data_IF_865370771911
#
_entry.id   IF_865370771911
#
_cell.length_a   1.000
_cell.length_b   1.000
_cell.length_c   1.000
_cell.angle_alpha   90.00
_cell.angle_beta   90.00
_cell.angle_gamma   90.00
#
_symmetry.space_group_name_H-M   'P 1'
#
loop_
_entity.id
_entity.type
_entity.pdbx_description
1 polymer ?
#
# COMPACT_ATOMS: atom_id res chain seq x y z
N UNK A 1 21.29 -2.11 26.84
CA UNK A 1 20.81 -2.20 26.17
C UNK A 1 21.33 -2.28 24.67
N UNK A 2 21.46 -2.97 23.59
CA UNK A 2 22.77 -3.01 23.16
C UNK A 2 21.24 -4.25 21.76
N UNK A 3 20.83 -4.80 22.44
CA UNK A 3 19.19 -5.55 21.09
C UNK A 3 18.26 -5.27 21.01
N UNK A 4 17.67 -3.93 21.91
CA UNK A 4 16.61 -3.24 21.41
C UNK A 4 16.03 -3.03 20.14
N UNK A 5 16.90 -2.24 19.23
CA UNK A 5 16.86 -1.78 18.00
C UNK A 5 17.25 -2.99 17.11
N UNK A 6 17.58 -4.30 17.14
CA UNK A 6 17.81 -4.82 16.39
C UNK A 6 16.18 -5.86 16.15
N UNK A 7 15.74 -6.32 17.43
CA UNK A 7 14.20 -6.38 17.60
C UNK A 7 13.49 -5.65 16.88
N UNK A 8 13.64 -4.97 17.42
CA UNK A 8 12.38 -3.63 16.86
C UNK A 8 12.25 -3.30 15.17
N UNK A 9 13.49 -3.70 14.94
CA UNK A 9 13.73 -3.47 13.06
C UNK A 9 13.43 -4.70 12.65
N UNK A 10 13.60 -6.17 12.84
CA UNK A 10 13.22 -7.25 12.43
C UNK A 10 11.41 -7.54 13.21
N UNK A 11 10.61 -7.02 13.90
CA UNK A 11 10.00 -7.12 14.11
C UNK A 11 8.70 -6.49 12.91
N UNK A 12 9.19 -4.99 12.80
CA UNK A 12 8.65 -4.13 12.27
C UNK A 12 8.78 -4.67 10.78
N UNK A 13 9.73 -5.17 10.58
CA UNK A 13 10.33 -5.81 8.70
C UNK A 13 9.43 -7.34 8.81
N UNK A 14 9.46 -8.31 9.73
CA UNK A 14 8.06 -9.04 9.92
C UNK A 14 6.75 -8.93 9.52
N UNK A 15 6.04 -7.54 10.59
CA UNK A 15 4.86 -7.39 10.26
C UNK A 15 4.65 -6.42 8.99
N UNK A 16 5.75 -5.99 8.71
CA UNK A 16 5.52 -5.59 6.76
C UNK A 16 5.04 -7.17 6.16
N UNK A 17 6.04 -7.69 5.85
CA UNK A 17 6.20 -9.17 5.04
C UNK A 17 4.96 -9.98 5.58
N UNK A 18 4.40 -9.84 6.78
CA UNK A 18 3.16 -10.94 6.81
C UNK A 18 1.57 -10.02 6.38
N UNK A 19 1.95 -8.88 6.29
CA UNK A 19 0.99 -7.68 6.09
C UNK A 19 0.95 -7.91 3.99
N UNK A 20 2.17 -7.80 3.93
CA UNK A 20 2.87 -7.74 1.90
C UNK A 20 1.94 -9.09 1.93
N UNK A 21 2.42 -10.24 2.10
CA UNK A 21 1.70 -11.48 1.67
C UNK A 21 0.19 -11.64 2.12
N UNK A 22 -0.26 -11.27 3.08
CA UNK A 22 -1.62 -11.08 3.17
C UNK A 22 -2.80 -10.41 2.65
N UNK A 23 -2.27 -9.40 2.15
CA UNK A 23 -3.10 -8.28 1.14
C UNK A 23 -2.97 -8.55 -0.09
N UNK A 24 -1.87 -9.44 -0.46
CA UNK A 24 -1.98 -9.68 -2.00
C UNK A 24 -2.40 -10.98 -2.34
N UNK A 25 -2.18 -11.56 -1.16
CA UNK A 25 -3.00 -13.04 -1.66
C UNK A 25 -4.43 -12.99 -1.35
N UNK A 26 -4.99 -12.52 -0.17
CA UNK A 26 -6.52 -12.67 0.75
C UNK A 26 -7.03 -11.38 0.56
N UNK A 27 -6.22 -10.23 0.56
CA UNK A 27 -6.73 -8.98 0.28
C UNK A 27 -7.05 -8.57 2.09
N UNK A 28 -6.60 -8.85 2.82
CA UNK A 28 -6.92 -8.58 4.31
C UNK A 28 -5.94 -8.11 5.17
N UNK A 29 -6.02 -6.67 5.89
CA UNK A 29 -5.33 -6.37 6.82
C UNK A 29 -5.25 -7.46 8.04
N UNK A 30 -4.27 -7.85 8.63
CA UNK A 30 -4.11 -8.31 9.91
C UNK A 30 -3.85 -7.68 10.83
N UNK A 31 -4.88 -8.45 11.91
CA UNK A 31 -4.64 -7.61 12.97
C UNK A 31 -3.81 -7.77 14.21
N UNK A 32 -3.52 -6.96 15.10
CA UNK A 32 -2.02 -6.95 15.53
C UNK A 32 -1.66 -8.35 16.06
N UNK A 33 -2.62 -9.42 16.91
CA UNK A 33 -2.58 -10.22 17.49
C UNK A 33 -2.51 -11.37 16.29
N UNK A 34 -2.92 -11.24 15.18
CA UNK A 34 -2.59 -12.43 13.98
C UNK A 34 -1.22 -12.33 13.42
N UNK A 35 -0.36 -10.76 14.16
CA UNK A 35 1.12 -11.00 13.70
C UNK A 35 1.94 -11.07 15.01
N UNK A 36 1.59 -10.91 16.17
CA UNK A 36 2.08 -11.41 17.17
C UNK A 36 3.49 -10.50 17.57
N UNK A 37 3.30 -9.27 17.15
CA UNK A 37 4.69 -8.29 17.70
C UNK A 37 4.44 -6.84 18.66
N UNK A 38 5.13 -5.85 18.95
CA UNK A 38 5.01 -5.13 19.68
C UNK A 38 4.02 -3.98 19.08
N UNK A 39 3.28 -3.72 19.59
CA UNK A 39 2.36 -2.55 18.70
C UNK A 39 2.61 -1.48 17.83
N UNK A 40 4.01 -0.78 18.75
CA UNK A 40 4.51 -0.10 18.19
C UNK A 40 5.06 -0.72 16.50
N UNK A 41 5.92 -1.61 16.59
CA UNK A 41 6.30 -2.43 15.29
C UNK A 41 4.99 -2.78 14.50
N UNK A 42 4.10 -3.46 14.85
CA UNK A 42 2.85 -3.65 14.14
C UNK A 42 2.35 -2.47 13.13
N UNK A 43 2.36 -1.15 14.19
CA UNK A 43 1.65 -0.15 13.20
C UNK A 43 3.11 0.65 12.68
N UNK A 44 4.78 0.27 12.84
CA UNK A 44 5.38 0.95 11.58
C UNK A 44 5.67 -0.31 10.35
N UNK A 45 5.47 -1.41 10.52
CA UNK A 45 4.95 -2.04 9.31
C UNK A 45 4.24 -1.73 8.61
N UNK A 46 2.75 -2.02 9.40
CA UNK A 46 1.54 -1.52 8.70
C UNK A 46 1.74 -0.31 8.11
N UNK A 47 2.49 0.81 8.40
CA UNK A 47 2.77 1.63 7.35
C UNK A 47 3.75 1.40 6.61
N UNK A 48 5.14 0.75 6.46
CA UNK A 48 5.98 0.28 5.31
C UNK A 48 5.35 -0.22 4.28
N UNK A 49 3.92 -0.76 4.29
CA UNK A 49 3.28 -2.24 3.71
C UNK A 49 3.19 -1.04 2.63
N UNK A 50 2.48 0.25 3.23
CA UNK A 50 2.14 1.39 2.08
C UNK A 50 3.02 1.51 0.72
N UNK A 51 4.24 1.42 0.80
CA UNK A 51 5.14 1.59 -0.25
C UNK A 51 4.99 0.10 -0.52
N UNK A 52 4.97 -0.68 -0.06
CA UNK A 52 5.13 -2.27 -0.99
C UNK A 52 3.93 -2.46 -1.89
N UNK A 53 2.87 -2.27 -1.72
CA UNK A 53 1.59 -2.24 -2.33
C UNK A 53 1.80 -1.16 -3.61
N UNK A 54 2.27 0.23 -3.28
CA UNK A 54 2.83 0.90 -4.38
C UNK A 54 3.52 0.54 -5.33
N UNK A 55 4.54 -0.14 -4.71
CA UNK A 55 5.43 -1.05 -5.78
C UNK A 55 4.55 -2.23 -6.54
N UNK A 56 3.61 -3.21 -6.05
CA UNK A 56 2.96 -4.04 -6.99
C UNK A 56 2.13 -3.28 -7.71
N UNK A 57 1.44 -1.94 -7.68
CA UNK A 57 0.35 -1.27 -8.53
C UNK A 57 1.37 -1.14 -9.20
N UNK A 58 2.24 -0.57 -9.23
CA UNK A 58 3.19 -0.26 -10.60
C UNK A 58 3.74 -1.29 -11.27
N UNK A 59 4.24 -2.43 -10.50
CA UNK A 59 4.45 -3.58 -11.06
C UNK A 59 3.03 -4.09 -12.01
N UNK A 60 1.91 -3.72 -11.35
CA UNK A 60 0.43 -4.24 -12.28
C UNK A 60 0.15 -3.13 -13.68
N UNK A 61 0.50 -1.69 -13.61
CA UNK A 61 0.02 -1.06 -14.43
C UNK A 61 1.28 -1.46 -15.16
N UNK A 62 2.62 -1.65 -15.17
CA UNK A 62 3.74 -2.39 -16.06
C UNK A 62 3.44 -3.31 -16.89
N UNK A 63 2.17 -4.49 -16.73
CA UNK A 63 2.03 -5.57 -16.99
C UNK A 63 0.31 -5.06 -17.96
N UNK A 64 -0.04 -3.90 -18.21
CA UNK A 64 -1.14 -3.85 -18.66
C UNK A 64 -2.60 -4.01 -17.75
N UNK A 65 -2.23 -4.10 -16.26
CA UNK A 65 -3.53 -4.76 -15.84
C UNK A 65 -3.86 -3.72 -14.19
N UNK A 66 -3.60 -2.20 -15.10
CA UNK A 66 -4.15 -1.45 -14.08
C UNK A 66 -5.28 -1.45 -13.12
N UNK A 67 -6.24 -1.81 -13.92
CA UNK A 67 -7.55 -2.23 -13.20
C UNK A 67 -7.44 -2.95 -12.14
N UNK A 68 -6.80 -4.10 -11.91
CA UNK A 68 -6.38 -4.91 -10.63
C UNK A 68 -5.71 -3.93 -9.38
N UNK A 69 -4.85 -2.59 -10.11
CA UNK A 69 -4.39 -1.99 -8.77
C UNK A 69 -5.52 -1.42 -8.07
N UNK A 70 -6.64 -0.77 -8.29
CA UNK A 70 -7.85 0.07 -7.94
C UNK A 70 -8.10 -0.96 -6.28
N UNK A 71 -7.82 -2.40 -6.23
CA UNK A 71 -8.25 -2.95 -5.24
C UNK A 71 -7.18 -2.69 -4.13
N UNK A 72 -5.53 -2.47 -4.31
CA UNK A 72 -4.47 -2.20 -3.55
C UNK A 72 -4.56 -0.58 -3.31
N UNK A 73 -5.20 -0.09 -4.37
CA UNK A 73 -5.30 1.23 -3.58
C UNK A 73 -6.10 1.39 -2.19
N UNK A 74 -7.57 0.97 -2.59
CA UNK A 74 -8.24 0.42 -1.61
C UNK A 74 -8.10 0.50 0.28
N UNK A 75 -6.92 -0.85 0.07
CA UNK A 75 -6.40 -1.26 0.98
C UNK A 75 -5.11 -0.51 1.13
N UNK A 76 -4.36 0.43 0.78
CA UNK A 76 -3.72 1.74 0.95
C UNK A 76 -4.16 3.04 1.55
N UNK A 77 -5.40 3.22 1.36
CA UNK A 77 -6.74 4.06 2.01
C UNK A 77 -6.73 3.76 3.08
N UNK A 78 -7.46 2.29 3.32
CA UNK A 78 -7.65 1.89 5.00
C UNK A 78 -6.56 1.87 5.85
N UNK A 79 -5.34 1.39 4.91
CA UNK A 79 -3.89 1.50 6.01
C UNK A 79 -3.84 3.26 6.68
N UNK A 80 -3.93 3.99 5.73
CA UNK A 80 -3.90 5.41 6.18
C UNK A 80 -4.65 5.84 7.10
N UNK A 81 -6.06 5.38 7.33
CA UNK A 81 -7.16 5.56 7.72
C UNK A 81 -6.78 4.67 9.49
N UNK A 82 -6.39 3.45 9.20
CA UNK A 82 -6.11 3.37 10.60
C UNK A 82 -5.31 3.73 10.96
N UNK A 83 -3.88 4.28 10.27
CA UNK A 83 -2.68 4.95 10.88
C UNK A 83 -3.23 6.45 11.30
N UNK A 84 -4.33 6.85 10.81
CA UNK A 84 -4.44 8.25 11.38
C UNK A 84 -5.61 7.76 12.77
N UNK A 85 -6.30 6.93 12.97
CA UNK A 85 -6.84 6.76 14.56
C UNK A 85 -5.99 6.85 15.79
N UNK A 86 -4.25 6.38 15.24
CA UNK A 86 -3.84 6.39 16.22
C UNK A 86 -2.69 7.83 16.66
N UNK A 87 -3.39 8.63 16.29
CA UNK A 87 -2.84 10.07 16.64
C UNK A 87 -2.12 10.35 17.72
N UNK A 88 -1.14 9.88 18.37
CA UNK A 88 -0.61 10.14 19.65
C UNK A 88 0.57 11.00 19.77
N UNK A 89 0.91 11.72 21.23
CA UNK A 89 1.97 12.41 21.25
C UNK A 89 3.46 11.47 20.50
N UNK A 90 3.87 12.43 20.15
CA UNK A 90 5.27 11.56 19.54
C UNK A 90 6.46 11.53 20.53
N UNK A 91 5.88 11.73 21.86
CA UNK A 91 6.54 11.39 22.87
C UNK A 91 6.43 9.77 23.25
N UNK A 92 5.29 9.30 22.46
CA UNK A 92 4.74 7.88 22.72
C UNK A 92 4.77 7.10 21.57
N UNK A 93 4.76 7.27 20.50
CA UNK A 93 5.41 6.82 19.13
C UNK A 93 5.67 6.42 18.45
N UNK A 94 7.42 7.20 18.79
CA UNK A 94 8.45 6.62 18.05
C UNK A 94 8.41 6.81 16.34
N UNK A 95 7.93 8.13 16.18
CA UNK A 95 7.30 8.46 14.53
C UNK A 95 6.36 8.08 13.72
N UNK A 96 5.58 7.48 14.08
CA UNK A 96 4.44 6.63 13.30
C UNK A 96 4.05 7.85 13.06
N UNK A 97 3.80 9.27 13.26
CA UNK A 97 3.26 10.43 12.35
C UNK A 97 3.96 10.79 11.14
N UNK A 98 5.32 10.44 11.07
CA UNK A 98 6.34 10.75 10.05
C UNK A 98 5.54 9.61 8.89
N UNK A 99 5.32 8.36 9.68
CA UNK A 99 5.13 7.49 8.60
C UNK A 99 3.72 7.40 7.99
N UNK A 100 2.83 7.72 8.88
CA UNK A 100 1.21 7.70 8.44
C UNK A 100 0.84 9.12 7.35
N UNK A 101 2.03 10.23 7.42
CA UNK A 101 2.33 11.46 6.21
C UNK A 101 3.15 10.72 5.33
N UNK A 102 4.11 9.73 5.36
CA UNK A 102 4.39 9.23 4.12
C UNK A 102 3.80 8.36 3.67
N UNK A 103 2.60 7.26 4.40
CA UNK A 103 1.50 6.23 3.66
C UNK A 103 1.01 7.49 2.54
N UNK A 104 0.57 8.70 3.70
CA UNK A 104 -0.26 9.68 2.71
C UNK A 104 0.31 9.91 1.82
N UNK A 105 1.18 10.64 1.53
CA UNK A 105 2.31 10.74 0.11
C UNK A 105 1.94 9.60 -1.07
N UNK A 106 2.15 8.44 -0.45
CA UNK A 106 2.39 7.28 -1.07
C UNK A 106 1.12 6.86 -1.66
N UNK A 107 -0.67 7.56 -0.85
CA UNK A 107 -1.58 7.02 -1.71
C UNK A 107 -1.76 7.95 -2.26
N UNK A 108 -1.73 9.04 -2.17
CA UNK A 108 -2.51 10.11 -3.21
C UNK A 108 -1.34 10.38 -4.53
N UNK A 109 0.12 9.67 -4.96
CA UNK A 109 0.16 9.44 -5.73
C UNK A 109 0.41 8.36 -6.96
N UNK A 110 -0.41 7.22 -5.42
CA UNK A 110 -0.15 6.02 -6.30
C UNK A 110 -1.82 6.07 -7.03
N UNK A 111 -2.58 6.90 -6.76
CA UNK A 111 -4.27 7.27 -7.13
C UNK A 111 -4.15 7.82 -8.61
N UNK A 112 -3.01 9.15 -8.81
CA UNK A 112 -2.94 9.69 -9.28
C UNK A 112 -2.12 8.87 -10.48
N UNK A 113 -1.00 8.00 -10.19
CA UNK A 113 -0.56 6.87 -11.78
C UNK A 113 -1.64 5.99 -11.80
N UNK A 114 -2.56 5.76 -11.15
CA UNK A 114 -3.47 4.49 -11.44
C UNK A 114 -4.36 4.81 -12.33
N UNK A 115 -5.16 6.77 -12.03
CA UNK A 115 -5.95 7.15 -12.70
C UNK A 115 -5.23 7.42 -14.23
N UNK A 116 -4.25 7.56 -14.14
CA UNK A 116 -3.28 8.21 -15.40
C UNK A 116 -3.67 6.69 -16.41
N UNK A 117 -3.14 5.24 -15.76
CA UNK A 117 -3.36 4.39 -16.31
C UNK A 117 -4.45 3.46 -16.77
N UNK A 118 -5.26 4.24 -16.29
CA UNK A 118 -6.93 3.75 -16.35
C UNK A 118 -7.44 4.61 -17.52
N UNK A 119 -6.98 5.64 -17.82
CA UNK A 119 -7.81 6.57 -18.73
C UNK A 119 -6.83 6.16 -20.28
N UNK A 120 -5.40 5.90 -20.00
CA UNK A 120 -5.16 5.41 -20.68
C UNK A 120 -5.85 4.01 -21.53
N UNK A 121 -5.88 3.41 -20.87
CA UNK A 121 -6.15 2.22 -21.15
C UNK A 121 -7.61 2.20 -21.69
N UNK A 122 -8.44 3.22 -21.14
CA UNK A 122 -10.01 3.91 -22.29
C UNK A 122 -9.51 4.63 -23.59
N UNK A 123 -8.20 5.09 -23.82
CA UNK A 123 -8.18 6.00 -25.14
C UNK A 123 -7.76 4.51 -26.04
N UNK A 124 -6.89 3.92 -25.59
CA UNK A 124 -6.21 2.51 -26.46
C UNK A 124 -7.57 1.68 -26.93
N UNK A 125 -8.22 1.26 -25.98
CA UNK A 125 -9.53 0.69 -25.97
C UNK A 125 -10.58 1.02 -27.47
N UNK A 126 -10.63 2.72 -27.01
CA UNK A 126 -11.40 3.70 -28.34
C UNK A 126 -10.66 3.72 -29.95
N UNK A 127 -9.03 3.30 -30.28
CA UNK A 127 -8.60 3.90 -31.05
C UNK A 127 -8.88 2.39 -31.58
N UNK A 128 -8.58 0.90 -31.08
CA UNK A 128 -9.04 0.10 -31.30
C UNK A 128 -10.09 -0.49 -31.78
N UNK A 129 -11.53 0.70 -31.03
CA UNK A 129 -12.62 0.01 -31.74
C UNK A 129 -13.12 0.85 -32.91
N UNK A 130 -11.92 2.48 -33.14
CA UNK A 130 -12.20 2.85 -34.41
C UNK A 130 -11.28 2.39 -35.63
N UNK A 131 -10.22 1.49 -35.08
CA UNK A 131 -9.46 1.33 -36.34
C UNK A 131 -10.19 -0.28 -36.86
N UNK A 132 -11.40 -1.18 -36.05
CA UNK A 132 -12.07 -1.90 -36.66
C UNK A 132 -12.59 -1.12 -37.43
N UNK A 133 -13.56 -0.21 -37.12
CA UNK A 133 -15.09 0.28 -38.28
C UNK A 133 -14.23 1.02 -39.23
N UNK A 134 -13.17 1.35 -39.67
CA UNK A 134 -12.12 1.59 -40.60
C UNK A 134 -11.85 0.34 -41.69
N UNK A 135 -12.26 -0.97 -41.16
CA UNK A 135 -11.77 -2.02 -41.72
C UNK A 135 -13.02 -2.77 -42.58
N UNK A 136 -14.29 -2.60 -41.71
CA UNK A 136 -15.86 -2.66 -42.69
C UNK A 136 -15.70 -2.06 -43.50
#
# INVERSE_FOLDING_TARGET
MRYAGFVDGAEQEYAEARHVYSVITRQEILTPEEIGVEPVNYLAGLGDTTGELRRHILDLIRSGRAKEGERFLELMEEIHNLLMLFDYPEAVTKGLRRKSDLARSMLERTRGDLTNALELCKVEASLRHLHGKLKD
#
